data_IF_755007907038
#
_entry.id   IF_755007907038
#
_cell.length_a   1.000
_cell.length_b   1.000
_cell.length_c   1.000
_cell.angle_alpha   90.00
_cell.angle_beta   90.00
_cell.angle_gamma   90.00
#
_symmetry.space_group_name_H-M   'P 1'
#
loop_
_entity.id
_entity.type
_entity.pdbx_description
1 polymer ?
#
# COMPACT_ATOMS: atom_id res chain seq x y z
N UNK A 1 5.39 -7.04 -4.55
CA UNK A 1 4.93 -8.71 -4.23
C UNK A 1 4.79 -9.55 -5.02
N UNK A 2 4.77 -10.76 -4.43
CA UNK A 2 3.97 -11.65 -5.77
C UNK A 2 3.94 -12.31 -4.55
N UNK A 3 3.14 -14.37 -5.26
CA UNK A 3 2.36 -15.24 -4.92
C UNK A 3 3.86 -15.72 -3.52
N UNK A 4 4.74 -15.80 -4.06
CA UNK A 4 5.91 -16.87 -3.19
C UNK A 4 5.92 -15.78 -1.16
N UNK A 5 5.42 -14.67 -1.51
CA UNK A 5 5.58 -13.98 0.32
C UNK A 5 4.31 -14.32 0.92
N UNK A 6 3.58 -15.28 0.74
CA UNK A 6 2.80 -15.94 1.51
C UNK A 6 2.87 -17.33 1.52
N UNK A 7 3.34 -17.59 2.81
CA UNK A 7 3.98 -19.25 2.47
C UNK A 7 3.37 -20.31 3.03
N UNK A 8 2.37 -21.08 2.74
CA UNK A 8 1.48 -22.04 3.35
C UNK A 8 0.02 -21.14 2.85
N UNK A 9 -0.34 -20.22 1.91
CA UNK A 9 -1.56 -19.78 1.55
C UNK A 9 -1.45 -20.13 0.40
N UNK A 10 -3.06 -20.37 -0.32
CA UNK A 10 -3.09 -20.61 -1.64
C UNK A 10 -3.44 -18.83 -2.12
N UNK A 11 -1.91 -18.58 -2.82
CA UNK A 11 -2.44 -17.13 -3.35
C UNK A 11 -2.33 -17.07 -4.66
N UNK A 12 -3.08 -16.65 -5.11
CA UNK A 12 -2.76 -16.16 -7.11
C UNK A 12 -2.37 -14.65 -7.48
N UNK A 13 -1.40 -14.04 -8.22
CA UNK A 13 -1.62 -13.26 -8.76
C UNK A 13 -2.72 -13.09 -9.87
N UNK A 14 -3.72 -11.72 -9.66
CA UNK A 14 -4.63 -11.97 -10.49
C UNK A 14 -4.13 -10.55 -11.73
N UNK A 15 -3.49 -9.88 -11.64
CA UNK A 15 -3.17 -8.99 -12.45
C UNK A 15 -1.55 -8.01 -11.87
N UNK A 16 -0.79 -7.99 -13.10
CA UNK A 16 0.75 -7.13 -12.37
C UNK A 16 0.39 -6.36 -13.88
N UNK A 17 0.61 -4.69 -13.69
CA UNK A 17 0.85 -3.54 -14.30
C UNK A 17 2.01 -3.02 -14.12
N UNK A 18 2.59 -2.36 -15.01
CA UNK A 18 3.50 -1.43 -15.06
C UNK A 18 3.52 -0.39 -16.23
N UNK A 19 3.46 0.81 -15.96
CA UNK A 19 3.32 2.31 -16.30
C UNK A 19 4.02 3.00 -16.40
N UNK A 20 3.47 4.02 -16.32
CA UNK A 20 3.88 5.68 -16.22
C UNK A 20 2.53 5.97 -15.39
N UNK A 21 3.43 7.30 -14.44
CA UNK A 21 1.86 7.92 -13.93
C UNK A 21 1.61 9.28 -15.00
N UNK A 22 1.07 10.21 -14.82
CA UNK A 22 0.96 11.65 -15.58
C UNK A 22 1.67 11.95 -15.41
N UNK A 23 2.77 12.21 -14.95
CA UNK A 23 4.05 12.50 -14.36
C UNK A 23 5.35 12.21 -15.21
N UNK A 24 5.08 11.51 -16.26
CA UNK A 24 6.28 9.72 -16.10
C UNK A 24 6.50 9.49 -15.21
N UNK A 25 6.77 9.58 -13.91
CA UNK A 25 6.87 8.53 -13.24
C UNK A 25 6.65 6.67 -13.18
N UNK A 26 7.88 6.00 -12.96
CA UNK A 26 7.27 4.58 -13.22
C UNK A 26 6.62 4.03 -12.10
N UNK A 27 5.32 3.48 -12.71
CA UNK A 27 4.53 3.03 -11.55
C UNK A 27 4.28 1.59 -11.78
N UNK A 28 4.40 0.46 -10.61
CA UNK A 28 3.54 -1.21 -10.76
C UNK A 28 2.35 -1.07 -9.95
N UNK A 29 1.25 -1.33 -10.41
CA UNK A 29 0.47 -2.25 -9.54
C UNK A 29 0.18 -3.71 -9.53
N UNK A 30 0.09 -4.53 -8.24
CA UNK A 30 0.08 -6.26 -8.32
C UNK A 30 -1.20 -6.51 -7.85
N UNK A 31 -2.07 -7.08 -7.91
CA UNK A 31 -3.22 -7.82 -7.30
C UNK A 31 -2.92 -9.22 -6.94
N UNK A 32 -3.11 -9.56 -6.08
CA UNK A 32 -2.97 -10.93 -5.17
C UNK A 32 -4.01 -11.18 -4.73
N UNK A 33 -4.86 -12.15 -4.91
CA UNK A 33 -6.12 -13.06 -3.85
C UNK A 33 -5.72 -14.32 -3.17
N UNK A 34 -5.92 -14.52 -2.06
CA UNK A 34 -6.11 -15.23 -0.95
C UNK A 34 -7.52 -15.88 -1.00
N UNK A 35 -7.34 -16.63 0.05
CA UNK A 35 -9.41 -17.44 -0.03
C UNK A 35 -10.06 -16.47 0.66
N UNK A 36 -9.61 -15.76 1.47
CA UNK A 36 -10.25 -14.90 2.27
C UNK A 36 -10.14 -13.06 2.24
N UNK A 37 -8.84 -12.92 0.89
CA UNK A 37 -8.67 -11.98 1.23
C UNK A 37 -8.23 -11.22 0.14
N UNK A 38 -8.49 -9.98 -0.79
CA UNK A 38 -7.60 -9.52 -1.85
C UNK A 38 -6.39 -8.14 -1.18
N UNK A 39 -5.45 -8.36 -1.72
CA UNK A 39 -4.33 -7.21 -1.76
C UNK A 39 -4.36 -6.65 -3.22
N UNK A 40 -4.41 -5.14 -3.18
CA UNK A 40 -3.77 -4.40 -4.03
C UNK A 40 -2.67 -3.76 -3.89
N UNK A 41 -1.08 -3.93 -3.82
CA UNK A 41 -0.45 -3.25 -4.09
C UNK A 41 -0.35 -2.33 -5.11
N UNK A 42 0.40 -0.94 -5.04
CA UNK A 42 0.58 0.05 -5.75
C UNK A 42 1.73 0.58 -5.41
N UNK A 43 2.72 0.84 -6.10
CA UNK A 43 4.41 1.50 -5.86
C UNK A 43 4.45 2.55 -6.95
N UNK A 44 4.59 3.86 -6.71
CA UNK A 44 4.97 5.08 -7.99
C UNK A 44 6.41 5.40 -7.69
N UNK A 45 7.60 5.08 -7.94
CA UNK A 45 8.78 5.51 -8.13
C UNK A 45 9.28 6.88 -8.42
N UNK A 46 9.39 7.78 -7.76
CA UNK A 46 10.13 9.38 -7.70
C UNK A 46 11.34 9.68 -7.79
N UNK A 47 11.03 10.57 -8.59
CA UNK A 47 12.89 10.97 -9.06
C UNK A 47 13.70 11.08 -7.45
N UNK A 48 13.21 11.69 -6.74
CA UNK A 48 13.56 12.17 -5.22
C UNK A 48 12.54 11.69 -4.25
N UNK A 49 13.37 11.25 -2.86
CA UNK A 49 12.54 10.86 -1.54
C UNK A 49 12.14 12.08 -1.17
N UNK A 50 11.93 13.07 -1.25
CA UNK A 50 11.01 14.47 -1.17
C UNK A 50 10.54 14.76 -1.57
N UNK A 51 10.13 14.19 -2.62
CA UNK A 51 8.68 14.38 -4.13
C UNK A 51 8.16 12.99 -3.18
N UNK A 52 8.64 11.61 -2.65
CA UNK A 52 7.71 10.77 -2.69
C UNK A 52 6.91 10.89 -0.93
N UNK A 53 7.81 11.84 -0.35
CA UNK A 53 7.82 12.64 1.07
C UNK A 53 6.22 13.46 0.93
N UNK A 54 7.11 14.59 0.08
CA UNK A 54 5.94 15.51 -0.14
C UNK A 54 4.15 14.77 -0.58
N UNK A 55 3.98 14.24 -1.42
CA UNK A 55 2.90 13.46 -1.90
C UNK A 55 2.14 12.92 -0.91
N UNK A 56 2.76 11.96 0.05
CA UNK A 56 2.52 11.34 1.23
C UNK A 56 2.04 12.69 2.46
N UNK A 57 2.59 13.56 2.83
CA UNK A 57 2.63 14.47 3.38
C UNK A 57 0.97 14.98 3.04
N UNK A 58 0.78 15.24 1.67
CA UNK A 58 -0.61 15.95 1.08
C UNK A 58 -1.23 15.07 1.33
N UNK A 59 -0.99 13.43 1.08
CA UNK A 59 -2.14 12.37 1.67
C UNK A 59 -2.42 12.72 2.59
N UNK A 60 -1.67 12.69 3.86
CA UNK A 60 -1.67 12.58 5.42
C UNK A 60 -2.64 13.88 5.79
N UNK A 61 -2.32 14.81 5.27
CA UNK A 61 -3.05 15.92 5.42
C UNK A 61 -4.86 15.83 5.20
N UNK A 62 -4.88 15.62 4.03
CA UNK A 62 -6.00 14.97 3.05
C UNK A 62 -6.68 14.16 3.93
N UNK A 63 -6.50 12.85 4.17
CA UNK A 63 -6.98 12.14 5.36
C UNK A 63 -7.10 12.50 6.92
N UNK A 64 -6.29 13.68 7.48
CA UNK A 64 -6.79 14.47 8.81
C UNK A 64 -7.88 15.09 8.69
N UNK A 65 -7.79 15.76 7.59
CA UNK A 65 -9.23 16.87 7.10
C UNK A 65 -10.31 15.56 7.00
N UNK A 66 -10.60 14.51 6.75
CA UNK A 66 -11.58 13.28 6.97
C UNK A 66 -11.39 12.96 8.25
N UNK A 67 -10.75 13.29 8.92
CA UNK A 67 -10.87 12.74 10.71
C UNK A 67 -10.48 11.58 10.65
N UNK A 68 -9.46 11.05 9.87
CA UNK A 68 -8.75 9.81 10.15
C UNK A 68 -7.52 10.35 11.01
N UNK A 69 -7.04 9.87 12.15
CA UNK A 69 -5.73 10.05 13.23
C UNK A 69 -4.71 9.17 13.03
N UNK A 70 -3.56 9.50 12.13
CA UNK A 70 -2.66 8.66 11.93
C UNK A 70 -1.78 8.55 13.04
N UNK A 71 -2.06 7.01 13.31
CA UNK A 71 -0.80 6.57 14.69
C UNK A 71 0.95 6.32 13.63
N UNK A 72 1.62 7.11 14.52
CA UNK A 72 3.04 6.33 14.53
C UNK A 72 2.95 4.99 14.87
N UNK A 73 3.38 4.55 13.63
CA UNK A 73 3.70 2.39 13.33
C UNK A 73 5.45 2.83 13.71
N UNK A 74 6.31 1.91 14.48
CA UNK A 74 7.46 1.57 14.17
C UNK A 74 7.57 0.75 12.90
N UNK A 75 8.63 2.06 12.13
CA UNK A 75 8.82 1.57 10.99
C UNK A 75 8.12 1.91 9.70
N UNK A 76 7.24 2.91 10.11
CA UNK A 76 6.37 4.21 9.00
C UNK A 76 5.81 5.04 9.78
N UNK A 77 6.86 5.52 10.57
CA UNK A 77 6.76 6.94 11.49
C UNK A 77 5.99 8.01 10.66
N UNK A 78 5.87 7.96 8.88
CA UNK A 78 5.28 8.69 8.18
C UNK A 78 4.25 8.72 7.66
N UNK A 79 3.48 7.59 8.10
CA UNK A 79 2.35 6.66 7.24
C UNK A 79 0.88 8.08 7.65
N UNK A 80 0.30 7.29 6.67
CA UNK A 80 -1.10 8.07 6.09
C UNK A 80 -1.96 7.69 7.47
N UNK A 81 -1.78 6.72 8.10
CA UNK A 81 -2.90 5.93 8.93
C UNK A 81 -3.77 5.11 7.94
N UNK A 82 -4.65 4.53 8.26
CA UNK A 82 -5.73 3.51 7.39
C UNK A 82 -6.90 3.83 7.37
N UNK A 83 -7.27 3.98 5.90
CA UNK A 83 -8.40 4.57 5.47
C UNK A 83 -9.43 2.84 5.12
N UNK A 84 -10.78 3.33 5.25
CA UNK A 84 -11.78 2.97 4.79
C UNK A 84 -11.81 3.03 3.19
N UNK A 85 -11.81 1.83 2.78
CA UNK A 85 -11.97 2.29 0.99
C UNK A 85 -12.66 0.99 0.42
N UNK A 86 -12.80 0.81 -1.20
CA UNK A 86 -13.39 -0.42 -1.56
C UNK A 86 -12.50 -0.71 -2.84
N UNK A 87 -12.85 -2.52 -2.52
CA UNK A 87 -11.84 -3.01 -3.92
C UNK A 87 -12.90 -4.12 -4.28
N UNK A 88 -12.90 -4.21 -5.55
CA UNK A 88 -14.14 -5.27 -6.37
C UNK A 88 -15.82 -4.99 -5.35
N UNK A 89 -15.69 -3.76 -4.71
CA UNK A 89 -17.14 -3.64 -4.22
C UNK A 89 -16.97 -3.92 -2.68
N UNK A 90 -15.62 -5.00 -2.59
CA UNK A 90 -15.93 -5.16 -0.85
C UNK A 90 -15.12 -3.97 -0.21
N UNK A 91 -15.54 -4.41 1.11
CA UNK A 91 -14.69 -3.34 2.14
C UNK A 91 -13.38 -3.78 1.92
N UNK A 92 -12.79 -2.23 2.06
CA UNK A 92 -11.22 -2.45 2.24
C UNK A 92 -10.73 -1.61 3.21
N UNK A 93 -8.91 -1.66 3.27
CA UNK A 93 -8.68 -0.86 4.42
C UNK A 93 -7.18 -0.51 3.93
N UNK A 94 -7.27 1.01 3.35
CA UNK A 94 -6.26 1.53 2.17
C UNK A 94 -5.09 2.21 3.41
N UNK A 95 -3.43 1.81 2.80
CA UNK A 95 -2.51 3.34 3.63
C UNK A 95 -1.87 3.60 2.77
N UNK A 96 -0.73 4.36 3.08
CA UNK A 96 0.13 4.81 1.92
C UNK A 96 1.28 5.21 3.12
N UNK A 97 2.64 4.43 2.39
CA UNK A 97 4.02 5.04 3.24
C UNK A 97 4.92 5.08 2.23
N UNK A 98 6.40 5.78 2.96
CA UNK A 98 7.24 5.83 1.64
C UNK A 98 8.46 5.39 1.94
N UNK A 99 9.20 4.56 1.35
CA UNK A 99 10.29 3.61 1.39
C UNK A 99 11.25 4.21 0.39
N UNK A 100 11.98 4.55 0.77
CA UNK A 100 13.27 5.47 -0.25
C UNK A 100 12.63 6.58 -0.98
N UNK A 101 12.16 6.24 -1.96
CA UNK A 101 11.84 6.87 -3.48
C UNK A 101 10.45 6.08 -4.09
N UNK A 102 10.18 5.78 -3.66
CA UNK A 102 8.73 4.72 -3.68
C UNK A 102 7.47 5.07 -2.94
N UNK A 103 6.54 5.55 -2.99
CA UNK A 103 5.67 6.00 -2.28
C UNK A 103 4.44 4.70 -2.63
N UNK A 104 4.30 4.28 -1.40
CA UNK A 104 3.73 2.83 -1.21
C UNK A 104 1.82 2.72 -1.23
N UNK A 105 1.05 2.45 -1.45
CA UNK A 105 -0.18 2.38 -1.12
C UNK A 105 -0.82 0.51 -0.97
N UNK A 106 -1.13 -0.01 -0.21
CA UNK A 106 -1.80 -1.17 0.39
C UNK A 106 -2.98 -0.93 0.42
N UNK A 107 -3.91 -1.66 -0.28
CA UNK A 107 -5.35 -1.74 0.16
C UNK A 107 -5.62 -3.12 -0.04
N UNK A 108 -6.26 -3.21 1.25
CA UNK A 108 -6.32 -5.14 1.60
C UNK A 108 -8.35 -5.10 2.33
N UNK A 109 -8.54 -6.19 1.39
CA UNK A 109 -10.46 -6.65 1.81
C UNK A 109 -9.83 -7.92 2.66
N UNK A 110 -10.97 -8.17 3.47
CA UNK A 110 -11.11 -9.39 4.15
C UNK A 110 -11.31 -9.32 5.64
N UNK A 111 -11.03 -10.08 6.40
CA UNK A 111 -11.39 -10.35 7.85
C UNK A 111 -10.17 -10.10 8.55
N UNK A 112 -10.82 -8.53 9.71
CA UNK A 112 -9.55 -8.05 10.14
C UNK A 112 -8.44 -7.06 9.23
N UNK A 113 -9.02 -6.75 8.41
CA UNK A 113 -8.52 -5.52 7.40
C UNK A 113 -7.60 -4.34 8.08
N UNK A 114 -8.30 -4.05 9.02
CA UNK A 114 -7.37 -2.57 9.82
C UNK A 114 -6.29 -3.03 10.20
N UNK A 115 -6.68 -4.19 11.09
CA UNK A 115 -4.83 -4.65 11.55
C UNK A 115 -4.34 -5.00 10.93
N UNK A 116 -4.19 -5.96 9.82
CA UNK A 116 -3.54 -6.72 8.83
C UNK A 116 -3.25 -6.10 7.86
N UNK A 117 -3.54 -4.88 7.42
CA UNK A 117 -2.71 -3.92 6.18
C UNK A 117 -1.85 -4.13 7.10
N UNK A 118 -1.36 -3.77 8.12
CA UNK A 118 0.38 -2.89 8.84
C UNK A 118 1.02 -4.52 8.17
N UNK A 119 0.62 -5.87 8.35
CA UNK A 119 1.56 -6.80 8.22
C UNK A 119 1.89 -7.09 6.76
N UNK A 120 0.97 -6.70 5.86
CA UNK A 120 1.07 -6.41 4.43
C UNK A 120 1.96 -4.98 4.14
N UNK A 121 1.75 -4.32 4.70
CA UNK A 121 3.12 -3.12 4.61
C UNK A 121 3.87 -3.46 5.13
N UNK A 122 4.51 -3.88 5.95
CA UNK A 122 5.80 -4.67 6.55
C UNK A 122 5.97 -5.74 5.65
N UNK A 123 5.54 -6.59 4.74
CA UNK A 123 6.12 -7.73 3.99
C UNK A 123 6.33 -6.45 2.43
N UNK A 124 5.69 -5.90 1.83
CA UNK A 124 5.65 -4.71 1.12
C UNK A 124 7.09 -3.80 1.23
N UNK A 125 6.99 -3.62 2.29
CA UNK A 125 8.71 -2.82 2.68
C UNK A 125 9.96 -4.11 2.95
N UNK A 126 9.66 -5.08 3.19
CA UNK A 126 10.76 -5.95 3.15
C UNK A 126 11.40 -6.31 1.78
N UNK A 127 10.46 -6.32 1.16
CA UNK A 127 10.50 -6.46 -0.26
C UNK A 127 11.32 -5.48 -1.66
N UNK A 128 11.23 -3.99 -1.13
CA UNK A 128 11.38 -3.18 -1.40
C UNK A 128 12.67 -2.73 -1.18
N UNK A 129 13.37 -3.47 0.00
CA UNK A 129 14.72 -3.54 0.57
C UNK A 129 15.62 -4.51 -0.30
N UNK A 130 15.13 -5.71 -0.21
CA UNK A 130 16.33 -6.50 -1.47
C UNK A 130 15.93 -6.72 -2.96
#
# INVERSE_FOLDING_TARGET
MSPADFPGQAVTENSREAGETSSAEPAVQVELSGADFTVLESLVLFETANLAQALLSGIKQDQISQGVTPQPIEGFEDNSGVIGDQLHGDDASTLFFVQGRALVRITLTGSGRPEKVWDIARLARDKSRS
#
